data_IF_901884929138
#
_entry.id   IF_901884929138
#
_cell.length_a   1.000
_cell.length_b   1.000
_cell.length_c   1.000
_cell.angle_alpha   90.00
_cell.angle_beta   90.00
_cell.angle_gamma   90.00
#
_symmetry.space_group_name_H-M   'P 1'
#
loop_
_entity.id
_entity.type
_entity.pdbx_description
1 polymer ?
#
# COMPACT_ATOMS: atom_id res chain seq x y z
N UNK A 1 -15.60 -29.95 -2.43
CA UNK A 1 -16.60 -28.92 -3.45
C UNK A 1 -16.39 -29.57 -4.99
N UNK A 2 -15.07 -29.58 -5.02
CA UNK A 2 -14.65 -29.90 -6.75
C UNK A 2 -15.69 -31.57 -7.20
N UNK A 3 -15.18 -32.41 -6.52
CA UNK A 3 -15.52 -33.43 -6.32
C UNK A 3 -16.87 -33.74 -6.68
N UNK A 4 -17.96 -32.70 -5.43
CA UNK A 4 -19.45 -33.14 -5.54
C UNK A 4 -19.83 -32.58 -7.18
N UNK A 5 -19.22 -31.58 -7.49
CA UNK A 5 -19.91 -31.03 -8.85
C UNK A 5 -18.95 -31.16 -10.21
N UNK A 6 -18.17 -31.68 -10.09
CA UNK A 6 -17.61 -32.40 -11.41
C UNK A 6 -18.04 -33.15 -12.40
N UNK A 7 -18.81 -33.95 -12.11
CA UNK A 7 -20.66 -34.76 -12.86
C UNK A 7 -21.65 -33.92 -13.15
N UNK A 8 -21.76 -32.46 -12.37
CA UNK A 8 -22.96 -32.04 -12.20
C UNK A 8 -23.11 -31.33 -13.72
N UNK A 9 -23.96 -31.42 -14.66
CA UNK A 9 -24.38 -30.73 -15.81
C UNK A 9 -25.03 -30.00 -16.22
N UNK A 10 -24.55 -28.17 -15.90
CA UNK A 10 -25.57 -27.55 -15.76
C UNK A 10 -26.60 -27.20 -16.50
N UNK A 11 -27.93 -26.61 -16.00
CA UNK A 11 -28.66 -26.89 -16.75
C UNK A 11 -29.68 -24.86 -16.46
N UNK A 12 -29.57 -24.46 -15.06
CA UNK A 12 -29.77 -23.36 -14.21
C UNK A 12 -28.74 -22.53 -14.06
N UNK A 13 -28.83 -21.05 -13.95
CA UNK A 13 -27.63 -20.20 -14.38
C UNK A 13 -26.95 -20.48 -12.88
N UNK A 14 -27.87 -20.47 -11.79
CA UNK A 14 -27.07 -20.68 -10.49
C UNK A 14 -25.93 -22.12 -10.50
N UNK A 15 -26.10 -22.85 -11.09
CA UNK A 15 -25.35 -24.10 -11.26
C UNK A 15 -23.94 -24.05 -12.46
N UNK A 16 -24.69 -23.48 -13.15
CA UNK A 16 -23.18 -22.41 -14.32
C UNK A 16 -22.28 -22.24 -13.34
N UNK A 17 -22.70 -20.85 -12.09
CA UNK A 17 -22.02 -20.04 -11.84
C UNK A 17 -21.28 -20.79 -10.09
N UNK A 18 -21.98 -21.72 -10.08
CA UNK A 18 -21.38 -22.23 -8.92
C UNK A 18 -20.02 -23.19 -9.72
N UNK A 19 -20.29 -23.66 -10.92
CA UNK A 19 -18.92 -24.53 -11.51
C UNK A 19 -18.13 -23.56 -12.02
N UNK A 20 -18.25 -22.49 -12.16
CA UNK A 20 -17.57 -21.04 -12.18
C UNK A 20 -16.70 -21.27 -11.29
N UNK A 21 -17.38 -20.94 -9.98
CA UNK A 21 -16.36 -20.59 -8.82
C UNK A 21 -15.63 -21.35 -8.11
N UNK A 22 -16.09 -22.90 -8.45
CA UNK A 22 -15.63 -24.41 -8.05
C UNK A 22 -14.21 -24.51 -8.87
N UNK A 23 -14.00 -23.89 -10.33
CA UNK A 23 -12.97 -23.91 -10.86
C UNK A 23 -11.89 -22.81 -10.95
N UNK A 24 -12.35 -21.45 -10.59
CA UNK A 24 -11.72 -20.33 -10.26
C UNK A 24 -10.84 -21.06 -8.71
N UNK A 25 -11.74 -21.80 -7.94
CA UNK A 25 -10.43 -22.16 -6.12
C UNK A 25 -9.80 -23.20 -6.44
N UNK A 26 -10.10 -24.31 -7.11
CA UNK A 26 -9.36 -25.49 -7.93
C UNK A 26 -8.05 -24.77 -9.12
N UNK A 27 -8.32 -23.54 -9.82
CA UNK A 27 -7.25 -23.14 -10.57
C UNK A 27 -6.73 -22.17 -10.24
N UNK A 28 -6.49 -21.50 -9.04
CA UNK A 28 -5.88 -20.93 -7.84
C UNK A 28 -5.20 -21.54 -7.15
N UNK A 29 -5.72 -22.84 -6.31
CA UNK A 29 -5.16 -23.50 -5.15
C UNK A 29 -3.99 -24.30 -6.10
N UNK A 30 -4.39 -24.87 -7.50
CA UNK A 30 -3.16 -26.30 -8.50
C UNK A 30 -2.45 -24.79 -9.40
N UNK A 31 -3.14 -23.55 -9.47
CA UNK A 31 -2.11 -22.66 -10.37
C UNK A 31 -2.72 -23.32 -11.91
N UNK A 32 -3.81 -23.83 -12.35
CA UNK A 32 -4.35 -24.68 -12.93
C UNK A 32 -4.84 -23.32 -14.33
N UNK A 33 -4.18 -23.25 -15.48
CA UNK A 33 -4.60 -22.02 -16.33
C UNK A 33 -6.06 -22.73 -17.00
N UNK A 34 -6.14 -24.02 -17.05
CA UNK A 34 -6.70 -24.34 -17.59
C UNK A 34 -8.46 -24.16 -17.11
N UNK A 35 -8.03 -24.45 -15.83
CA UNK A 35 -9.32 -24.44 -15.00
C UNK A 35 -9.92 -22.87 -14.66
N UNK A 36 -8.74 -22.20 -14.87
CA UNK A 36 -9.32 -21.11 -14.90
C UNK A 36 -10.41 -20.37 -16.04
N UNK A 37 -9.54 -21.11 -16.91
CA UNK A 37 -10.42 -20.61 -18.58
C UNK A 37 -11.76 -21.12 -18.32
N UNK A 38 -11.94 -22.16 -17.70
CA UNK A 38 -13.15 -22.84 -18.04
C UNK A 38 -14.14 -22.10 -16.83
N UNK A 39 -13.65 -21.36 -15.80
CA UNK A 39 -14.53 -20.37 -15.04
C UNK A 39 -14.65 -19.20 -15.92
N UNK A 40 -13.53 -18.41 -16.53
CA UNK A 40 -14.33 -17.31 -17.11
C UNK A 40 -15.48 -17.56 -18.40
N UNK A 41 -15.00 -19.09 -19.65
CA UNK A 41 -16.70 -19.12 -20.03
C UNK A 41 -17.57 -19.56 -19.57
N UNK A 42 -17.84 -20.02 -17.85
CA UNK A 42 -19.10 -20.25 -17.31
C UNK A 42 -19.43 -18.80 -17.07
N UNK A 43 -18.27 -17.83 -16.11
CA UNK A 43 -18.88 -16.62 -16.28
C UNK A 43 -19.55 -15.56 -17.45
N UNK A 44 -18.52 -15.93 -18.63
CA UNK A 44 -19.23 -15.28 -19.27
C UNK A 44 -20.63 -16.12 -20.24
N UNK A 45 -21.04 -17.02 -20.11
CA UNK A 45 -22.15 -17.72 -20.79
C UNK A 45 -23.34 -17.09 -19.31
N UNK A 46 -22.98 -17.09 -18.26
CA UNK A 46 -24.66 -16.36 -17.71
C UNK A 46 -24.70 -14.72 -17.62
N UNK A 47 -23.14 -14.00 -17.65
CA UNK A 47 -23.40 -12.60 -17.77
C UNK A 47 -24.07 -11.91 -19.33
N UNK A 48 -23.97 -12.95 -20.09
CA UNK A 48 -24.52 -12.78 -21.56
C UNK A 48 -25.79 -13.27 -21.61
N UNK A 49 -26.13 -14.09 -21.06
CA UNK A 49 -27.75 -14.57 -21.29
C UNK A 49 -28.87 -12.91 -21.31
N UNK A 50 -29.39 -13.25 -22.61
CA UNK A 50 -30.69 -12.87 -21.95
C UNK A 50 -31.39 -12.39 -20.54
N UNK A 51 -31.36 -13.44 -20.21
CA UNK A 51 -32.33 -13.66 -18.75
C UNK A 51 -31.52 -13.32 -17.45
N UNK A 52 -30.44 -12.78 -17.55
CA UNK A 52 -29.56 -12.62 -16.64
C UNK A 52 -28.31 -11.39 -16.22
N UNK A 53 -27.95 -11.02 -17.72
CA UNK A 53 -27.30 -10.22 -18.30
C UNK A 53 -27.40 -8.93 -17.40
N UNK A 54 -28.70 -8.21 -16.93
CA UNK A 54 -29.21 -7.00 -16.74
C UNK A 54 -29.51 -7.83 -15.00
N UNK A 55 -29.17 -8.37 -14.68
CA UNK A 55 -29.60 -9.31 -13.19
C UNK A 55 -28.12 -9.13 -12.24
N UNK A 56 -28.32 -8.69 -11.03
CA UNK A 56 -27.24 -8.99 -9.71
C UNK A 56 -26.07 -9.88 -10.43
N UNK A 57 -26.50 -10.90 -10.14
CA UNK A 57 -25.95 -12.16 -10.54
C UNK A 57 -25.67 -12.32 -11.74
N UNK A 58 -25.66 -11.54 -13.11
CA UNK A 58 -25.11 -11.61 -14.52
C UNK A 58 -23.94 -10.89 -14.26
N UNK A 59 -24.13 -9.49 -13.27
CA UNK A 59 -23.07 -8.46 -13.12
C UNK A 59 -21.81 -9.02 -12.55
N UNK A 60 -22.00 -9.75 -11.64
CA UNK A 60 -21.17 -10.07 -10.71
C UNK A 60 -20.48 -11.13 -11.21
N UNK A 61 -21.00 -11.66 -12.34
CA UNK A 61 -20.30 -12.71 -13.37
C UNK A 61 -19.30 -12.04 -14.05
N UNK A 62 -19.95 -11.39 -14.92
CA UNK A 62 -18.93 -10.26 -15.53
C UNK A 62 -17.44 -9.45 -14.71
N UNK A 63 -18.38 -9.25 -13.67
CA UNK A 63 -16.87 -8.52 -12.69
C UNK A 63 -15.77 -9.97 -12.31
N UNK A 64 -16.48 -10.97 -11.93
CA UNK A 64 -15.51 -12.33 -12.24
C UNK A 64 -14.96 -12.55 -12.85
N UNK A 65 -15.32 -12.31 -14.23
CA UNK A 65 -14.55 -12.73 -15.27
C UNK A 65 -13.16 -11.54 -15.90
N UNK A 66 -14.20 -10.70 -15.69
CA UNK A 66 -13.09 -9.38 -15.46
C UNK A 66 -11.60 -9.34 -14.95
N UNK A 67 -12.22 -9.71 -13.74
CA UNK A 67 -10.95 -10.43 -12.23
C UNK A 67 -10.06 -10.72 -12.81
N UNK A 68 -10.48 -12.30 -13.44
CA UNK A 68 -9.63 -13.47 -13.73
C UNK A 68 -8.84 -12.66 -14.69
N UNK A 69 -9.17 -11.85 -16.02
CA UNK A 69 -8.19 -11.23 -17.19
C UNK A 69 -8.00 -9.75 -16.35
N UNK A 70 -7.43 -9.94 -15.63
CA UNK A 70 -7.00 -8.61 -14.45
C UNK A 70 -7.44 -6.98 -15.46
N UNK A 71 -8.76 -7.14 -16.04
CA UNK A 71 -9.50 -6.09 -16.57
C UNK A 71 -10.27 -5.22 -15.73
N UNK A 72 -9.18 -4.52 -14.86
CA UNK A 72 -9.65 -3.98 -13.09
C UNK A 72 -10.61 -2.86 -13.85
N UNK A 73 -10.79 -2.02 -14.90
CA UNK A 73 -11.66 -1.08 -15.55
C UNK A 73 -13.04 -1.65 -15.34
N UNK A 74 -13.26 -3.12 -16.18
CA UNK A 74 -14.09 -3.35 -16.33
C UNK A 74 -15.29 -3.91 -14.74
N UNK A 75 -14.18 -4.31 -14.23
CA UNK A 75 -14.71 -4.96 -13.14
C UNK A 75 -15.44 -4.02 -11.95
N UNK A 76 -14.63 -2.86 -12.22
CA UNK A 76 -14.87 -1.46 -11.55
C UNK A 76 -16.33 -0.55 -12.51
N UNK A 77 -16.70 -1.29 -13.25
CA UNK A 77 -17.81 -0.50 -14.14
C UNK A 77 -18.82 -1.63 -13.56
N UNK A 78 -19.01 -3.21 -13.67
CA UNK A 78 -19.56 -3.99 -13.17
C UNK A 78 -20.36 -3.76 -11.60
N UNK A 79 -19.22 -4.00 -10.85
CA UNK A 79 -19.20 -3.41 -9.47
C UNK A 79 -19.74 -2.24 -8.99
N UNK A 80 -19.23 -1.20 -9.71
CA UNK A 80 -20.29 0.23 -9.27
C UNK A 80 -21.64 -0.15 -9.39
N UNK A 81 -21.99 -0.63 -10.52
CA UNK A 81 -23.40 -0.54 -10.70
C UNK A 81 -24.53 -1.34 -9.98
N UNK A 82 -23.97 -2.78 -9.45
CA UNK A 82 -24.68 -3.46 -7.85
C UNK A 82 -24.52 -2.86 -6.74
N UNK A 83 -23.18 -2.11 -6.85
CA UNK A 83 -22.67 -1.36 -4.95
C UNK A 83 -23.95 -0.97 -4.00
N UNK A 84 -25.05 -0.38 -4.91
CA UNK A 84 -25.86 -0.27 -3.52
C UNK A 84 -26.44 -0.86 -3.17
N UNK A 85 -26.37 -2.33 -3.57
CA UNK A 85 -26.79 -3.91 -3.37
C UNK A 85 -26.76 -4.39 -1.96
N UNK A 86 -25.25 -3.54 -1.77
CA UNK A 86 -24.23 -4.55 -0.85
C UNK A 86 -23.52 -3.48 -0.40
N UNK A 87 -24.09 -2.93 0.67
CA UNK A 87 -23.04 -2.05 1.39
C UNK A 87 -22.93 -2.34 2.61
N UNK A 88 -22.97 -3.14 3.23
CA UNK A 88 -22.97 -4.14 4.23
C UNK A 88 -22.14 -5.86 4.09
N UNK A 89 -21.93 -6.01 2.46
CA UNK A 89 -21.41 -7.20 2.22
C UNK A 89 -19.69 -7.00 2.12
N UNK A 90 -19.02 -7.71 3.10
CA UNK A 90 -17.88 -7.96 3.03
C UNK A 90 -17.07 -8.06 2.20
N UNK A 91 -17.78 -9.11 1.83
CA UNK A 91 -17.02 -10.02 0.31
C UNK A 91 -16.98 -8.76 -1.04
N UNK A 92 -18.37 -8.80 -1.22
CA UNK A 92 -18.36 -7.53 -2.17
C UNK A 92 -17.59 -6.51 -1.91
N UNK A 93 -17.56 -5.96 -0.66
CA UNK A 93 -16.19 -4.77 -0.44
C UNK A 93 -14.76 -4.86 -0.58
N UNK A 94 -14.76 -6.40 -0.27
CA UNK A 94 -13.25 -6.76 -0.38
C UNK A 94 -13.10 -6.58 -1.84
N UNK A 95 -13.91 -7.22 -2.53
CA UNK A 95 -13.31 -7.34 -3.77
C UNK A 95 -13.44 -6.17 -4.88
N UNK A 96 -14.56 -4.69 -4.55
CA UNK A 96 -14.32 -3.66 -4.72
C UNK A 96 -13.28 -3.07 -4.55
N UNK A 97 -12.74 -2.95 -3.23
CA UNK A 97 -11.99 -2.40 -2.65
C UNK A 97 -10.14 -2.76 -3.63
N UNK A 98 -10.48 -3.92 -3.93
CA UNK A 98 -9.07 -4.56 -4.77
C UNK A 98 -9.35 -3.86 -6.03
N UNK A 99 -10.29 -4.08 -6.97
CA UNK A 99 -10.61 -2.89 -8.02
C UNK A 99 -10.23 -2.00 -8.30
N UNK A 100 -10.69 -0.98 -7.05
CA UNK A 100 -10.32 0.63 -6.98
C UNK A 100 -9.07 0.50 -6.55
N UNK A 101 -7.88 -0.26 -5.82
CA UNK A 101 -6.75 -0.18 -5.30
C UNK A 101 -6.26 -0.48 -6.67
N UNK A 102 -6.43 -1.56 -7.36
CA UNK A 102 -5.79 -1.52 -9.16
C UNK A 102 -5.91 -0.38 -10.04
N UNK A 103 -6.48 0.19 -9.86
CA UNK A 103 -7.12 1.10 -10.85
C UNK A 103 -6.39 2.71 -9.83
N UNK A 104 -5.16 2.56 -9.13
CA UNK A 104 -4.82 3.49 -8.79
C UNK A 104 -6.02 4.45 -7.52
N UNK A 105 -6.86 3.85 -6.96
CA UNK A 105 -7.91 5.09 -6.54
C UNK A 105 -8.03 4.43 -5.03
N UNK A 106 -6.51 5.03 -4.15
CA UNK A 106 -6.05 4.48 -3.21
C UNK A 106 -7.18 4.49 -1.46
N UNK A 107 -7.34 6.25 -1.69
CA UNK A 107 -8.26 6.88 -0.88
C UNK A 107 -9.67 5.91 -0.44
N UNK A 108 -10.56 5.55 -1.95
CA UNK A 108 -11.59 5.02 -1.77
C UNK A 108 -11.20 3.69 -1.12
N UNK A 109 -10.26 3.21 -2.04
CA UNK A 109 -9.87 1.99 -1.66
C UNK A 109 -9.34 1.55 -0.10
N UNK A 110 -8.61 2.40 0.76
CA UNK A 110 -8.92 2.43 1.95
C UNK A 110 -10.33 2.69 2.88
N UNK A 111 -10.65 3.28 2.42
CA UNK A 111 -12.37 3.63 3.08
C UNK A 111 -13.04 2.58 2.89
N UNK A 112 -13.06 1.48 1.82
CA UNK A 112 -14.10 0.48 1.73
C UNK A 112 -13.47 -0.90 2.35
N UNK A 113 -12.39 -1.01 2.14
CA UNK A 113 -11.04 -2.31 3.14
C UNK A 113 -11.52 -1.96 4.96
N UNK A 114 -11.67 -0.29 5.31
CA UNK A 114 -11.84 -0.10 6.68
C UNK A 114 -13.29 -0.63 7.02
N UNK A 115 -14.65 -0.65 5.89
CA UNK A 115 -15.82 -1.01 6.46
C UNK A 115 -15.91 -2.81 6.42
N UNK A 116 -15.40 -3.17 5.99
CA UNK A 116 -14.88 -4.57 6.54
C UNK A 116 -15.39 -5.14 7.72
N UNK A 117 -16.17 -5.79 8.33
CA UNK A 117 -15.81 -6.32 9.52
C UNK A 117 -15.49 -7.74 9.84
N UNK A 118 -15.60 -8.42 8.66
CA UNK A 118 -14.97 -10.03 8.57
C UNK A 118 -14.38 -10.53 9.09
N UNK A 119 -13.54 -10.63 10.65
CA UNK A 119 -12.30 -11.52 11.08
C UNK A 119 -11.63 -11.85 10.31
N UNK A 120 -12.02 -13.25 9.48
CA UNK A 120 -11.74 -14.09 8.81
C UNK A 120 -10.98 -13.17 7.68
N UNK A 121 -11.74 -11.87 6.86
CA UNK A 121 -11.19 -11.57 5.70
C UNK A 121 -10.15 -10.50 6.22
N UNK A 122 -10.37 -10.11 7.79
CA UNK A 122 -9.07 -9.18 8.39
C UNK A 122 -8.05 -10.03 8.69
N UNK A 123 -7.89 -10.83 8.60
CA UNK A 123 -6.91 -11.69 9.30
C UNK A 123 -5.98 -12.39 8.01
N UNK A 124 -6.65 -12.12 6.94
CA UNK A 124 -5.78 -12.97 5.84
C UNK A 124 -4.84 -12.13 5.19
N UNK A 125 -3.73 -12.92 4.45
CA UNK A 125 -3.00 -12.05 4.15
C UNK A 125 -3.05 -11.16 3.11
N UNK A 126 -3.78 -11.88 2.23
CA UNK A 126 -4.29 -10.84 0.89
C UNK A 126 -5.22 -9.39 1.10
N UNK A 127 -6.16 -9.61 2.39
CA UNK A 127 -6.30 -8.44 3.18
C UNK A 127 -5.15 -7.44 3.47
N UNK A 128 -4.65 -7.61 4.65
CA UNK A 128 -3.70 -6.77 4.97
C UNK A 128 -2.84 -6.40 4.06
N UNK A 129 -2.32 -7.16 3.34
CA UNK A 129 -1.34 -6.73 2.15
C UNK A 129 -1.48 -5.53 1.37
N UNK A 130 -3.43 -5.52 0.93
CA UNK A 130 -4.12 -4.60 0.18
C UNK A 130 -3.76 -3.35 0.67
N UNK A 131 -4.55 -3.80 2.31
CA UNK A 131 -4.73 -2.09 2.97
C UNK A 131 -3.29 -1.80 3.53
N UNK A 132 -2.19 -2.16 3.52
CA UNK A 132 -0.93 -1.76 3.72
C UNK A 132 -0.53 -0.84 2.63
N UNK A 133 -0.88 -1.42 1.21
CA UNK A 133 -0.14 -0.68 0.13
C UNK A 133 -1.16 0.50 -0.05
N UNK A 134 -2.57 0.48 0.16
CA UNK A 134 -3.47 1.67 0.14
C UNK A 134 -2.77 3.02 1.35
N UNK A 135 -2.28 2.55 3.05
CA UNK A 135 -1.76 3.27 3.18
C UNK A 135 -1.10 4.05 2.98
N UNK A 136 0.05 3.15 2.54
CA UNK A 136 1.45 3.54 1.86
C UNK A 136 1.11 4.84 0.56
N UNK A 137 0.51 4.47 0.39
CA UNK A 137 0.08 5.26 -1.03
C UNK A 137 -1.04 6.75 -0.85
N UNK A 138 -1.51 6.38 0.18
CA UNK A 138 -2.13 7.41 0.93
C UNK A 138 -1.58 8.63 1.96
N UNK A 139 -0.43 7.85 1.93
CA UNK A 139 0.91 8.96 2.61
C UNK A 139 0.75 8.68 4.22
N UNK A 140 -0.01 7.48 4.38
CA UNK A 140 0.32 6.77 6.02
C UNK A 140 0.88 5.80 6.55
N UNK A 141 2.48 5.75 6.11
CA UNK A 141 3.06 4.50 6.38
C UNK A 141 3.10 3.59 7.66
N UNK A 142 2.82 5.01 8.84
CA UNK A 142 2.56 4.19 9.84
C UNK A 142 1.98 3.57 10.21
N UNK A 143 0.37 2.99 9.31
CA UNK A 143 -0.48 2.37 9.54
C UNK A 143 -0.01 1.06 8.90
N UNK A 144 0.56 1.07 7.94
CA UNK A 144 1.26 -0.04 7.59
C UNK A 144 2.02 -0.86 8.27
N UNK A 145 3.40 -0.28 9.02
CA UNK A 145 3.96 -0.69 9.75
C UNK A 145 3.29 -1.59 11.46
N UNK A 146 2.25 -0.71 11.58
CA UNK A 146 1.44 -1.40 12.80
C UNK A 146 0.59 -2.39 12.05
N UNK A 147 0.32 -2.50 11.16
CA UNK A 147 -0.33 -4.00 10.52
C UNK A 147 0.95 -5.03 10.49
N UNK A 148 1.98 -4.84 9.92
CA UNK A 148 3.06 -6.09 10.18
C UNK A 148 3.62 -6.43 11.57
N UNK A 149 3.64 -5.31 12.53
CA UNK A 149 3.65 -5.34 14.40
C UNK A 149 2.69 -6.43 14.58
N UNK A 150 1.20 -6.62 14.25
CA UNK A 150 0.34 -7.08 14.49
C UNK A 150 0.57 -8.68 13.97
N UNK A 151 1.39 -8.82 13.23
CA UNK A 151 1.85 -10.49 12.60
C UNK A 151 2.87 -11.24 13.32
N UNK A 152 2.31 -12.43 13.35
CA UNK A 152 3.20 -13.04 13.51
C UNK A 152 4.24 -13.98 12.45
N UNK A 153 5.80 -14.12 13.08
CA UNK A 153 7.06 -14.45 12.15
C UNK A 153 6.17 -15.57 11.70
N UNK A 154 6.30 -15.16 10.20
CA UNK A 154 5.91 -16.12 8.83
C UNK A 154 6.37 -15.66 7.57
N UNK A 155 5.81 -16.84 6.55
CA UNK A 155 6.59 -16.39 4.95
C UNK A 155 5.46 -15.14 4.91
N UNK A 156 4.55 -14.89 5.35
CA UNK A 156 3.61 -13.44 4.77
C UNK A 156 3.90 -12.36 5.53
N UNK A 157 4.19 -12.21 6.45
CA UNK A 157 4.65 -10.73 7.20
C UNK A 157 5.92 -10.94 6.86
N UNK A 158 7.12 -11.73 6.58
CA UNK A 158 8.32 -11.18 4.99
C UNK A 158 7.95 -10.69 4.14
N UNK A 159 6.68 -11.34 3.41
CA UNK A 159 6.05 -10.57 1.90
C UNK A 159 5.95 -9.29 2.42
N UNK A 160 5.12 -9.32 3.48
CA UNK A 160 4.40 -7.63 3.81
C UNK A 160 5.96 -6.88 4.30
N UNK A 161 6.85 -7.53 4.97
CA UNK A 161 8.28 -6.21 4.98
C UNK A 161 8.58 -6.02 3.36
N UNK A 162 8.38 -7.06 2.54
CA UNK A 162 8.75 -6.90 1.03
C UNK A 162 8.28 -5.40 -0.09
N UNK A 163 6.78 -5.53 0.89
CA UNK A 163 6.05 -4.76 0.35
C UNK A 163 6.05 -3.35 1.16
N UNK A 164 5.84 -3.10 2.35
CA UNK A 164 6.42 -1.82 2.97
C UNK A 164 8.07 -1.53 2.71
N UNK A 165 8.56 -2.32 2.33
CA UNK A 165 10.04 -1.59 1.99
C UNK A 165 9.50 -1.06 0.43
N UNK A 166 9.69 -2.11 -0.46
CA UNK A 166 9.52 -1.14 -1.70
C UNK A 166 8.45 -0.17 -2.30
N UNK A 167 6.95 -0.29 -1.47
CA UNK A 167 6.15 0.44 -1.75
C UNK A 167 6.72 1.61 -0.84
N UNK A 168 6.55 1.97 0.12
CA UNK A 168 7.75 2.74 1.19
C UNK A 168 9.04 3.87 0.32
N UNK A 169 9.80 3.25 -0.04
CA UNK A 169 11.19 3.27 -1.09
C UNK A 169 10.10 4.53 -2.23
N UNK A 170 9.42 3.68 -3.36
CA UNK A 170 8.97 4.34 -4.14
C UNK A 170 8.10 5.80 -3.90
N UNK A 171 7.43 5.55 -2.95
CA UNK A 171 6.62 6.94 -2.31
C UNK A 171 7.56 8.08 -1.65
N UNK A 172 8.48 7.68 -1.11
CA UNK A 172 9.51 8.53 -0.72
C UNK A 172 9.32 8.29 0.72
N UNK A 173 8.58 7.74 0.99
CA UNK A 173 8.99 7.02 2.78
C UNK A 173 9.89 6.73 3.04
N UNK A 174 11.09 7.29 2.92
CA UNK A 174 12.33 6.72 3.18
C UNK A 174 12.79 6.29 4.75
N UNK A 175 12.09 6.51 5.91
CA UNK A 175 12.42 6.25 7.59
C UNK A 175 11.66 4.49 7.27
N UNK A 176 10.53 4.41 6.92
CA UNK A 176 10.18 3.41 7.21
C UNK A 176 10.39 2.50 6.07
N UNK A 177 10.49 2.86 4.94
CA UNK A 177 11.16 1.76 3.62
C UNK A 177 12.83 1.48 4.28
N UNK A 178 13.63 2.09 5.23
CA UNK A 178 14.93 2.00 5.92
C UNK A 178 14.34 1.46 7.16
N UNK A 179 14.21 1.05 7.84
CA UNK A 179 13.23 0.10 8.94
C UNK A 179 12.77 -0.98 8.08
N UNK A 180 12.16 -1.20 7.30
CA UNK A 180 11.88 -2.50 6.66
C UNK A 180 12.59 -3.08 6.44
N UNK A 181 14.05 -2.80 4.94
CA UNK A 181 15.18 -2.96 4.94
C UNK A 181 15.86 -3.62 5.73
N UNK A 182 16.45 -2.96 6.64
CA UNK A 182 17.34 -2.89 8.37
C UNK A 182 16.35 -4.63 8.78
N UNK A 183 15.28 -4.64 8.78
CA UNK A 183 14.75 -5.63 9.38
C UNK A 183 15.10 -7.26 8.42
N UNK A 184 14.81 -6.41 7.18
CA UNK A 184 14.46 -7.64 6.21
C UNK A 184 16.15 -8.41 5.98
N UNK A 185 17.06 -7.43 6.16
CA UNK A 185 18.74 -7.53 6.24
C UNK A 185 19.12 -8.39 7.31
N UNK A 186 18.32 -8.25 8.66
CA UNK A 186 18.61 -9.13 9.78
C UNK A 186 18.36 -10.44 9.36
N UNK A 187 16.81 -10.58 8.96
CA UNK A 187 15.81 -12.14 8.52
C UNK A 187 16.73 -13.35 7.75
N UNK A 188 17.30 -12.15 6.33
CA UNK A 188 17.74 -12.37 4.98
C UNK A 188 19.25 -11.56 4.84
N UNK A 189 20.45 -12.01 5.16
CA UNK A 189 21.44 -10.84 5.02
C UNK A 189 21.91 -10.61 2.88
N UNK A 190 21.02 -10.98 2.30
CA UNK A 190 21.10 -10.28 1.28
C UNK A 190 21.43 -9.60 0.47
N UNK A 191 22.35 -9.03 0.22
CA UNK A 191 23.10 -7.51 -0.26
C UNK A 191 22.30 -6.50 -0.79
N UNK A 192 21.33 -7.16 -1.73
CA UNK A 192 19.91 -6.33 -2.10
C UNK A 192 19.75 -5.77 -1.19
N UNK A 193 19.23 -5.92 0.31
CA UNK A 193 18.53 -5.04 1.27
C UNK A 193 19.51 -4.23 2.18
N UNK A 194 20.58 -4.42 2.09
CA UNK A 194 21.82 -3.40 2.36
C UNK A 194 22.24 -2.22 1.47
N UNK A 195 21.51 -2.47 0.11
CA UNK A 195 21.59 -1.55 -0.90
C UNK A 195 20.30 -0.51 -1.31
N UNK A 196 19.21 -1.54 -0.52
CA UNK A 196 17.61 -0.79 -0.37
C UNK A 196 17.90 0.10 1.03
N UNK A 197 18.44 -0.37 1.77
CA UNK A 197 18.52 0.35 3.61
C UNK A 197 19.16 1.71 3.32
N UNK A 198 20.31 1.42 2.35
CA UNK A 198 21.11 2.59 2.01
C UNK A 198 20.86 3.93 1.53
N UNK A 199 19.84 3.18 0.56
CA UNK A 199 19.24 4.01 -0.55
C UNK A 199 18.20 4.79 0.36
N UNK A 200 17.59 4.07 1.42
CA UNK A 200 16.45 4.43 1.85
C UNK A 200 17.12 5.82 2.80
N UNK A 201 18.19 5.30 3.42
CA UNK A 201 18.73 6.19 4.37
C UNK A 201 19.09 7.70 3.56
N UNK A 202 19.56 7.51 2.82
CA UNK A 202 20.06 8.16 1.91
C UNK A 202 18.87 9.23 1.15
N UNK A 203 18.13 9.00 0.76
CA UNK A 203 16.84 9.38 -0.02
C UNK A 203 16.01 10.07 1.73
N UNK A 204 15.85 9.75 2.85
CA UNK A 204 16.12 10.69 4.30
C UNK A 204 16.72 11.46 4.41
N UNK A 205 17.94 11.16 4.34
CA UNK A 205 18.68 12.05 4.35
C UNK A 205 18.71 13.42 3.48
N UNK A 206 18.65 12.99 2.36
CA UNK A 206 18.10 14.42 1.32
C UNK A 206 16.90 14.93 1.49
N UNK A 207 15.70 14.56 2.11
CA UNK A 207 14.67 14.91 2.46
C UNK A 207 14.79 16.27 3.51
N UNK A 208 15.83 15.64 4.50
CA UNK A 208 16.04 16.56 5.77
C UNK A 208 16.75 18.30 4.96
N UNK A 209 17.59 17.38 3.56
CA UNK A 209 18.65 18.58 3.25
C UNK A 209 17.60 19.69 2.32
N UNK A 210 16.78 19.07 1.83
CA UNK A 210 15.67 19.90 1.37
C UNK A 210 14.55 20.32 1.68
N UNK A 211 14.65 20.57 3.41
CA UNK A 211 13.77 20.59 4.13
C UNK A 211 12.71 20.35 4.36
N UNK A 212 12.09 19.44 3.74
CA UNK A 212 10.83 18.77 3.85
C UNK A 212 10.66 17.50 4.69
N UNK A 213 11.51 17.59 5.50
CA UNK A 213 11.51 16.68 7.16
C UNK A 213 12.79 17.38 8.32
N UNK A 214 12.27 17.14 9.56
CA UNK A 214 13.00 17.32 10.63
C UNK A 214 14.26 17.33 10.48
N UNK A 215 15.12 17.69 10.79
CA UNK A 215 16.53 17.06 11.11
C UNK A 215 16.66 15.74 12.30
N UNK A 216 15.72 16.03 13.17
CA UNK A 216 16.00 15.12 13.84
C UNK A 216 15.75 13.69 13.84
N UNK A 217 14.72 13.16 12.28
CA UNK A 217 14.79 12.30 11.59
C UNK A 217 16.74 11.70 11.57
N UNK A 218 17.09 12.25 11.42
CA UNK A 218 18.55 12.03 11.01
C UNK A 218 19.41 11.17 12.42
N UNK A 219 19.07 11.17 13.31
CA UNK A 219 19.06 10.61 14.55
C UNK A 219 19.10 8.65 14.48
N UNK A 220 17.66 8.28 14.06
CA UNK A 220 16.99 7.37 13.89
C UNK A 220 17.84 6.90 12.67
N UNK A 221 18.21 7.58 11.47
CA UNK A 221 18.53 7.29 10.20
C UNK A 221 19.83 6.57 10.62
N UNK A 222 20.88 7.54 11.52
CA UNK A 222 22.44 7.03 11.66
C UNK A 222 22.12 5.85 12.64
N UNK A 223 21.02 5.65 13.49
CA UNK A 223 20.73 4.07 14.28
C UNK A 223 20.28 3.25 13.76
N UNK A 224 19.93 2.98 11.96
CA UNK A 224 19.52 2.21 11.52
C UNK A 224 21.04 2.04 10.67
N UNK A 225 21.47 2.84 10.27
CA UNK A 225 23.14 2.78 9.53
C UNK A 225 23.86 1.80 10.51
N UNK A 226 23.91 1.78 11.69
CA UNK A 226 24.93 1.37 12.59
C UNK A 226 24.39 -0.33 12.79
N UNK A 227 23.51 -0.77 12.53
CA UNK A 227 23.04 -1.60 12.33
C UNK A 227 23.54 -2.38 11.75
N UNK A 228 24.12 -2.28 10.74
CA UNK A 228 24.40 -2.74 9.53
C UNK A 228 26.47 -3.34 9.76
N UNK A 229 26.67 -4.39 9.33
CA UNK A 229 28.81 -4.05 9.18
C UNK A 229 29.30 -3.80 8.05
N UNK A 230 28.69 -2.90 7.19
CA UNK A 230 29.19 -2.51 6.13
C UNK A 230 29.89 -1.36 6.01
N UNK A 231 31.02 -1.37 5.70
CA UNK A 231 32.64 -0.97 5.82
C UNK A 231 31.75 0.56 4.98
N UNK A 232 30.58 1.37 4.63
CA UNK A 232 30.36 2.25 3.85
C UNK A 232 29.80 2.79 5.24
N UNK A 233 29.27 2.13 5.78
CA UNK A 233 28.07 2.59 7.05
C UNK A 233 28.81 4.29 7.67
N UNK A 234 30.53 4.11 8.42
CA UNK A 234 31.59 4.86 8.64
C UNK A 234 31.45 6.31 7.72
N UNK A 235 31.59 5.96 6.73
CA UNK A 235 31.87 7.12 5.77
C UNK A 235 30.82 8.40 5.57
N UNK A 236 29.11 7.10 5.52
CA UNK A 236 28.34 7.78 5.60
C UNK A 236 27.60 8.44 6.72
N UNK A 237 28.22 7.62 7.93
CA UNK A 237 27.61 8.94 9.30
C UNK A 237 28.35 10.06 9.41
N UNK A 238 29.86 10.04 8.97
CA UNK A 238 30.33 11.35 9.01
C UNK A 238 30.16 12.19 8.13
N UNK A 239 29.26 11.93 6.89
CA UNK A 239 29.06 12.91 5.96
C UNK A 239 27.80 13.49 6.34
N UNK A 240 26.88 12.89 7.41
CA UNK A 240 25.41 13.39 8.01
C UNK A 240 25.70 14.12 8.98
N UNK A 241 26.68 13.84 9.77
CA UNK A 241 27.08 14.37 10.89
C UNK A 241 27.91 15.91 10.92
N UNK A 242 28.82 15.63 9.58
CA UNK A 242 29.80 16.92 9.44
C UNK A 242 27.92 18.02 8.78
N UNK A 243 27.22 18.01 8.16
CA UNK A 243 26.38 18.20 7.67
C UNK A 243 25.47 19.02 8.97
N UNK A 244 25.18 18.24 9.26
CA UNK A 244 24.32 18.50 11.15
C UNK A 244 25.18 19.97 11.59
N UNK A 245 26.20 19.56 12.19
CA UNK A 245 27.16 20.00 12.52
C UNK A 245 26.89 21.87 12.03
N UNK A 246 27.48 21.56 10.61
CA UNK A 246 27.08 22.83 10.08
C UNK A 246 25.92 23.39 9.86
N UNK A 247 24.96 22.55 9.59
CA UNK A 247 23.83 23.39 9.74
C UNK A 247 23.09 24.19 11.07
N UNK A 248 23.83 23.74 12.50
CA UNK A 248 23.56 24.32 13.74
C UNK A 248 24.50 24.85 13.61
N UNK A 249 25.86 25.51 13.31
CA UNK A 249 26.66 26.19 13.63
C UNK A 249 26.26 27.48 12.13
N UNK A 250 25.12 27.49 11.15
CA UNK A 250 24.83 28.30 10.52
C UNK A 250 23.40 28.74 11.33
N UNK A 251 22.68 28.61 12.03
CA UNK A 251 21.51 28.65 12.57
C UNK A 251 22.09 29.60 13.76
N UNK A 252 22.72 29.13 14.53
CA UNK A 252 23.46 29.53 15.81
C UNK A 252 24.14 30.76 15.79
N UNK A 253 24.94 31.04 13.96
CA UNK A 253 25.30 32.36 13.57
C UNK A 253 23.71 33.47 13.24
N UNK A 254 22.34 32.37 12.75
CA UNK A 254 21.34 33.23 12.58
C UNK A 254 20.29 33.35 13.79
N UNK A 255 21.01 32.50 15.12
CA UNK A 255 20.25 33.25 16.09
C UNK A 255 20.73 33.83 16.72
N UNK A 256 22.25 34.72 16.71
CA UNK A 256 23.03 35.79 16.99
C UNK A 256 22.49 37.04 16.09
N UNK A 257 21.72 36.20 15.21
CA UNK A 257 21.29 37.69 14.25
C UNK A 257 20.16 38.17 14.06
N UNK A 258 19.27 37.12 14.85
CA UNK A 258 17.75 37.40 15.60
C UNK A 258 17.98 38.48 16.74
N UNK A 259 18.69 37.91 17.17
CA UNK A 259 19.47 39.10 18.82
C UNK A 259 19.24 40.26 18.16
N UNK A 260 20.33 40.47 17.08
CA UNK A 260 20.51 41.90 16.54
C UNK A 260 19.52 42.75 16.07
N UNK A 261 18.80 41.38 15.19
CA UNK A 261 17.25 42.05 14.25
C UNK A 261 16.07 42.74 15.15
N UNK A 262 16.18 41.76 17.12
CA UNK A 262 14.94 42.19 17.68
C UNK A 262 15.62 43.67 18.08
N UNK A 263 16.95 44.25 18.22
CA UNK A 263 17.54 45.53 18.89
C UNK A 263 17.01 46.25 17.70
N UNK A 264 16.84 46.03 16.48
CA UNK A 264 16.89 47.18 15.01
C UNK A 264 15.16 47.17 15.23
N UNK A 265 14.25 45.74 15.62
CA UNK A 265 12.72 46.14 15.47
C UNK A 265 12.40 47.30 16.60
N UNK A 266 12.64 48.04 17.46
CA UNK A 266 12.26 48.49 18.44
C UNK A 266 12.42 50.33 18.07
N UNK A 267 12.45 50.38 16.75
CA UNK A 267 12.89 51.83 16.03
C UNK A 267 11.94 51.46 14.91
N UNK A 268 10.54 51.24 14.66
CA UNK A 268 9.76 51.82 13.55
C UNK A 268 8.22 50.63 13.55
N UNK A 269 7.37 51.24 14.29
CA UNK A 269 5.80 50.71 13.70
C UNK A 269 5.83 50.27 12.43
N UNK A 270 4.87 49.79 12.11
CA UNK A 270 3.54 48.32 12.71
C UNK A 270 3.40 48.03 11.45
N UNK A 271 2.59 46.54 12.57
CA UNK A 271 1.19 45.90 12.41
C UNK A 271 0.89 45.63 10.85
N UNK A 272 0.66 44.58 10.85
CA UNK A 272 -1.03 43.69 10.10
C UNK A 272 -0.68 44.03 8.28
N UNK A 273 -1.05 42.63 7.64
CA UNK A 273 -1.45 41.07 8.23
C UNK A 273 -2.27 40.87 7.16
N UNK A 274 -1.87 39.52 7.28
CA UNK A 274 -2.70 38.38 6.36
C UNK A 274 -2.88 38.49 4.77
N UNK A 275 -2.60 37.44 4.07
CA UNK A 275 -2.99 36.25 3.08
C UNK A 275 -3.52 36.69 2.45
N UNK A 276 -4.12 36.05 0.97
CA UNK A 276 -4.42 35.39 0.50
C UNK A 276 -4.55 33.99 0.24
N UNK A 277 -5.35 32.98 -0.05
CA UNK A 277 -6.00 31.70 -0.39
C UNK A 277 -5.59 31.47 -1.87
N UNK A 278 -4.78 30.41 -2.17
CA UNK A 278 -5.04 29.47 -3.60
C UNK A 278 -6.24 30.03 -4.92
N UNK A 279 -5.50 29.61 -5.78
CA UNK A 279 -6.66 28.84 -7.06
C UNK A 279 -5.69 28.72 -8.23
N UNK A 280 -4.88 27.47 -8.32
CA UNK A 280 -5.21 27.14 -9.57
C UNK A 280 -4.95 25.68 -9.96
#
# INVERSE_FOLDING_TARGET
AYELIKSLEPSVPQEYILKGIVNVAVGQETNSRDHLKVAEQYFLLVGNSESECDTIPGRQCMASLYFLQRQFEDVHVYLSSIKTYFFNDDSFNFNYAQAKSALGNYKEAEETFLNIQSEKIQNDYIYISHLARCYIMVGKPQFAWELYLKMDSSAESYSLLQLIANDCYRMGHFLYAAKAFDLLERLDPSPEYWEGKRGACIGAFQMVIAEKKSSDLLSSVIQLLRSSSNQQVESIIRIIKRWTKNKISISDSIHQLHYIISWFVTIGIGFCSIYPRNHS
#
